data_IF_201415258479
#
_entry.id   IF_201415258479
#
_cell.length_a   1.000
_cell.length_b   1.000
_cell.length_c   1.000
_cell.angle_alpha   90.00
_cell.angle_beta   90.00
_cell.angle_gamma   90.00
#
_symmetry.space_group_name_H-M   'P 1'
#
loop_
_entity.id
_entity.type
_entity.pdbx_description
1 polymer ?
#
# COMPACT_ATOMS: atom_id res chain seq x y z
N UNK A 1 -28.36 48.60 -36.08
CA UNK A 1 -27.44 48.20 -35.44
C UNK A 1 -27.95 47.04 -34.41
N UNK A 2 -27.29 45.78 -34.41
CA UNK A 2 -26.96 45.13 -33.33
C UNK A 2 -25.73 44.87 -32.77
N UNK A 3 -25.63 45.21 -31.39
CA UNK A 3 -24.23 44.77 -30.95
C UNK A 3 -23.81 43.38 -30.60
N UNK A 4 -22.29 42.95 -31.32
CA UNK A 4 -21.78 41.97 -31.46
C UNK A 4 -21.08 41.75 -29.71
N UNK A 5 -21.56 41.37 -28.80
CA UNK A 5 -20.28 40.90 -27.26
C UNK A 5 -20.34 39.36 -27.53
N UNK A 6 -19.11 39.31 -27.93
CA UNK A 6 -18.22 37.78 -27.69
C UNK A 6 -17.16 38.10 -27.05
N UNK A 7 -17.18 38.65 -25.95
CA UNK A 7 -15.87 38.16 -25.16
C UNK A 7 -16.85 38.55 -23.63
N UNK A 8 -16.32 37.91 -22.97
CA UNK A 8 -15.16 36.74 -22.32
C UNK A 8 -15.35 35.55 -21.78
N UNK A 9 -15.95 34.55 -21.87
CA UNK A 9 -16.38 33.66 -21.17
C UNK A 9 -15.78 32.00 -21.66
N UNK A 10 -14.46 31.71 -21.78
CA UNK A 10 -13.93 30.77 -22.30
C UNK A 10 -12.53 30.19 -21.42
N UNK A 11 -12.48 31.02 -20.74
CA UNK A 11 -10.96 30.32 -19.80
C UNK A 11 -10.95 29.98 -18.38
N UNK A 12 -12.43 29.64 -17.87
CA UNK A 12 -12.64 29.52 -16.37
C UNK A 12 -12.99 28.04 -16.40
N UNK A 13 -13.13 27.26 -17.46
CA UNK A 13 -13.21 26.03 -17.35
C UNK A 13 -11.76 24.66 -17.73
N UNK A 14 -11.01 25.06 -17.92
CA UNK A 14 -9.84 24.31 -17.26
C UNK A 14 -8.98 23.99 -15.93
N UNK A 15 -9.29 25.09 -15.53
CA UNK A 15 -8.54 24.90 -13.62
C UNK A 15 -9.28 24.16 -12.53
N UNK A 16 -10.39 23.30 -13.34
CA UNK A 16 -11.24 22.04 -12.56
C UNK A 16 -10.83 20.89 -12.40
N UNK A 17 -9.63 20.70 -13.32
CA UNK A 17 -9.00 19.44 -13.54
C UNK A 17 -8.16 19.03 -12.37
N UNK A 18 -8.86 18.68 -11.42
CA UNK A 18 -7.80 18.21 -10.23
C UNK A 18 -7.28 17.10 -10.32
N UNK A 19 -5.58 17.04 -10.91
CA UNK A 19 -5.11 15.99 -10.81
C UNK A 19 -5.07 15.26 -9.34
N UNK A 20 -5.63 14.03 -9.38
CA UNK A 20 -6.11 13.47 -8.15
C UNK A 20 -4.49 12.70 -7.88
N UNK A 21 -3.74 12.99 -7.14
CA UNK A 21 -2.32 11.81 -6.80
C UNK A 21 -2.55 11.66 -5.73
N UNK A 22 -2.95 10.12 -5.96
CA UNK A 22 -3.15 9.09 -5.69
C UNK A 22 -2.15 8.35 -4.62
N UNK A 23 -2.03 7.86 -3.86
CA UNK A 23 -0.90 6.99 -3.30
C UNK A 23 -1.40 6.36 -2.20
N UNK A 24 -0.75 4.87 -2.63
CA UNK A 24 -0.85 4.03 -1.27
C UNK A 24 0.33 3.57 -0.64
N UNK A 25 -0.03 2.81 0.39
CA UNK A 25 1.18 2.42 1.33
C UNK A 25 0.84 1.48 2.41
N UNK A 26 1.66 0.46 2.83
CA UNK A 26 1.39 -0.22 3.91
C UNK A 26 1.23 0.22 4.30
N UNK A 27 -0.27 0.46 5.35
CA UNK A 27 0.01 1.42 6.68
C UNK A 27 0.14 0.56 7.57
N UNK A 28 0.01 -0.95 8.10
CA UNK A 28 -0.37 -1.81 9.09
C UNK A 28 -0.13 -3.34 8.48
N UNK A 29 0.31 -4.44 9.23
CA UNK A 29 0.32 -5.94 8.69
C UNK A 29 -0.31 -6.58 9.83
N UNK A 30 -1.26 -7.00 9.71
CA UNK A 30 -1.57 -8.10 10.40
C UNK A 30 -1.68 -9.34 9.78
N UNK A 31 -1.62 -10.83 11.14
CA UNK A 31 -1.63 -12.04 10.57
C UNK A 31 -3.43 -12.68 10.38
N UNK A 32 -3.11 -13.53 9.64
CA UNK A 32 -4.20 -14.30 9.30
C UNK A 32 -4.32 -15.51 9.94
N UNK A 33 -5.51 -15.51 10.69
CA UNK A 33 -5.74 -16.97 11.70
C UNK A 33 -6.62 -17.77 10.58
N UNK A 34 -6.43 -18.94 10.90
CA UNK A 34 -6.93 -20.68 10.22
C UNK A 34 -8.30 -20.20 9.60
N UNK A 35 -9.28 -19.21 11.11
CA UNK A 35 -10.69 -19.53 10.35
C UNK A 35 -10.63 -18.07 9.52
N UNK A 36 -9.32 -17.33 9.02
CA UNK A 36 -9.70 -15.94 8.21
C UNK A 36 -10.08 -14.76 8.72
N UNK A 37 -9.71 -14.78 9.94
CA UNK A 37 -9.92 -13.72 11.05
C UNK A 37 -8.45 -13.02 10.93
N UNK A 38 -8.46 -11.15 10.97
CA UNK A 38 -7.35 -10.78 11.33
C UNK A 38 -7.00 -11.17 12.63
N UNK A 39 -5.73 -10.95 13.06
CA UNK A 39 -5.14 -10.91 14.90
C UNK A 39 -5.48 -9.56 14.72
N UNK A 40 -5.44 -9.59 16.74
CA UNK A 40 -5.82 -8.60 17.59
C UNK A 40 -4.35 -7.66 16.92
N UNK A 41 -3.28 -8.83 17.36
CA UNK A 41 -2.21 -7.58 16.91
C UNK A 41 -1.94 -7.37 15.66
N UNK A 42 -1.74 -6.07 15.79
CA UNK A 42 -0.96 -5.06 14.69
C UNK A 42 0.70 -4.62 14.64
N UNK A 43 1.19 -5.28 13.38
CA UNK A 43 2.25 -4.55 13.10
C UNK A 43 2.33 -3.43 12.17
N UNK A 44 3.17 -2.52 12.19
CA UNK A 44 3.70 -1.03 11.80
C UNK A 44 4.84 -1.90 10.93
N UNK A 45 4.97 -0.50 9.52
CA UNK A 45 6.32 -0.38 9.06
C UNK A 45 7.43 0.36 9.86
N UNK A 46 8.50 0.35 9.57
CA UNK A 46 9.60 1.07 9.61
C UNK A 46 9.38 2.55 9.42
N UNK A 47 9.07 3.53 10.51
CA UNK A 47 8.91 4.50 10.33
C UNK A 47 7.53 5.17 10.11
N UNK A 48 6.77 4.22 10.64
CA UNK A 48 5.36 4.84 10.44
C UNK A 48 5.22 6.17 11.71
N UNK A 49 4.11 6.52 11.17
CA UNK A 49 3.24 8.36 12.22
C UNK A 49 2.15 7.40 11.79
N UNK A 50 1.48 7.75 12.94
CA UNK A 50 0.18 7.76 12.87
C UNK A 50 -0.59 9.05 13.01
N UNK A 51 -1.74 8.50 11.69
CA UNK A 51 -2.41 9.79 11.22
C UNK A 51 -2.99 11.11 12.17
N UNK A 52 -2.92 12.15 12.35
CA UNK A 52 -3.07 13.62 13.23
C UNK A 52 -2.21 13.45 13.98
N UNK A 53 -0.92 12.52 14.27
CA UNK A 53 0.51 13.05 15.13
C UNK A 53 1.30 14.17 14.45
N UNK A 54 1.75 15.04 14.98
CA UNK A 54 2.84 15.70 14.63
C UNK A 54 3.79 15.38 13.38
N UNK A 55 4.18 15.36 12.34
CA UNK A 55 5.43 15.29 11.41
C UNK A 55 4.54 14.12 10.49
N UNK A 56 2.87 13.70 10.72
CA UNK A 56 2.20 12.85 9.53
C UNK A 56 2.20 13.67 7.91
N UNK A 57 2.75 13.22 6.97
CA UNK A 57 1.96 13.26 5.73
C UNK A 57 2.52 12.11 4.67
N UNK A 58 1.60 11.95 3.89
CA UNK A 58 1.41 10.71 2.69
C UNK A 58 2.56 10.48 2.61
N UNK A 59 3.43 11.72 1.90
CA UNK A 59 4.92 11.79 1.79
C UNK A 59 5.87 11.17 3.09
N UNK A 60 5.36 11.53 3.87
CA UNK A 60 5.88 10.49 5.53
C UNK A 60 5.86 9.56 5.62
N UNK A 61 5.06 8.67 5.21
CA UNK A 61 4.67 7.23 5.22
C UNK A 61 4.66 6.24 3.72
N UNK A 62 6.02 7.21 2.89
CA UNK A 62 6.21 5.89 1.67
C UNK A 62 8.06 6.37 1.84
N UNK A 63 8.13 5.16 0.85
CA UNK A 63 9.66 5.28 0.30
C UNK A 63 9.43 5.06 -1.22
N UNK A 64 9.19 6.60 -1.84
CA UNK A 64 8.52 6.62 -3.07
C UNK A 64 9.89 6.82 -4.26
N UNK A 65 10.35 5.55 -5.13
CA UNK A 65 11.22 5.29 -5.63
C UNK A 65 11.05 5.93 -7.63
N UNK A 66 11.29 7.29 -7.99
CA UNK A 66 10.86 7.54 -9.69
C UNK A 66 12.28 7.35 -10.18
N UNK A 67 13.55 6.68 -9.50
CA UNK A 67 14.36 6.83 -10.47
C UNK A 67 15.49 5.74 -9.83
N UNK A 68 15.68 4.56 -10.63
CA UNK A 68 16.68 3.20 -9.98
C UNK A 68 17.80 3.65 -10.58
N UNK A 69 18.21 4.35 -11.82
CA UNK A 69 19.90 4.81 -11.90
C UNK A 69 20.39 5.17 -10.87
N UNK A 70 20.14 5.59 -9.61
CA UNK A 70 21.07 5.77 -8.85
C UNK A 70 21.05 4.62 -7.50
N UNK A 71 20.54 4.14 -7.83
CA UNK A 71 20.18 2.59 -7.14
C UNK A 71 19.50 3.32 -5.18
N UNK A 72 18.86 4.12 -5.21
CA UNK A 72 18.43 4.53 -4.21
C UNK A 72 17.90 3.45 -2.94
N UNK A 73 18.01 3.42 -1.67
CA UNK A 73 17.75 2.10 -0.26
C UNK A 73 16.25 2.27 -0.49
N UNK A 74 16.03 1.10 -0.66
CA UNK A 74 14.62 1.10 -0.50
C UNK A 74 13.54 0.93 0.67
N UNK A 75 14.53 0.26 1.58
CA UNK A 75 13.88 0.42 3.16
C UNK A 75 13.98 2.10 3.92
N UNK A 76 13.42 2.75 4.90
CA UNK A 76 13.93 3.75 5.69
C UNK A 76 14.66 2.54 6.59
N UNK A 77 15.79 3.98 7.08
CA UNK A 77 16.72 3.62 8.72
C UNK A 77 16.30 2.97 9.18
N UNK A 78 16.63 2.04 10.15
CA UNK A 78 16.71 1.04 11.15
C UNK A 78 16.81 1.98 12.23
N UNK A 79 17.72 2.36 11.93
CA UNK A 79 17.88 3.94 13.49
C UNK A 79 16.33 4.59 13.81
N UNK A 80 16.36 4.19 14.82
CA UNK A 80 15.21 4.56 15.29
C UNK A 80 13.66 3.83 15.09
N UNK A 81 13.24 2.68 14.74
CA UNK A 81 12.35 2.02 13.69
C UNK A 81 11.60 1.62 15.22
N UNK A 82 10.39 1.33 14.82
CA UNK A 82 9.50 0.97 15.99
C UNK A 82 9.74 1.72 17.19
N UNK A 83 9.59 2.73 17.48
CA UNK A 83 10.01 4.03 18.16
C UNK A 83 8.47 4.16 18.75
N UNK A 84 7.47 3.19 19.59
CA UNK A 84 6.26 3.76 19.54
C UNK A 84 5.33 2.74 19.07
N UNK A 85 5.49 2.12 18.20
CA UNK A 85 4.86 1.39 17.52
C UNK A 85 5.29 -0.28 17.06
N UNK A 86 4.98 -1.24 17.54
CA UNK A 86 4.73 -2.83 17.70
C UNK A 86 5.47 -3.08 15.45
N UNK A 87 6.45 -4.05 15.96
CA UNK A 87 6.67 -4.43 14.64
C UNK A 87 5.53 -6.29 14.45
N UNK A 88 5.35 -6.53 13.62
CA UNK A 88 4.40 -7.79 13.58
C UNK A 88 5.32 -9.15 13.74
N UNK A 89 4.89 -9.47 14.63
CA UNK A 89 5.47 -11.45 15.34
C UNK A 89 4.91 -12.47 14.87
N UNK A 90 5.45 -12.86 13.32
CA UNK A 90 4.35 -14.30 12.83
C UNK A 90 5.77 -15.44 12.25
N UNK A 91 5.09 -16.49 12.33
CA UNK A 91 5.82 -17.96 12.80
C UNK A 91 5.64 -18.12 10.89
N UNK A 92 6.91 -18.89 11.04
CA UNK A 92 6.83 -19.75 9.43
C UNK A 92 5.73 -20.53 9.06
N UNK A 93 5.18 -20.39 7.97
CA UNK A 93 4.02 -20.78 8.05
C UNK A 93 2.40 -19.74 8.34
N UNK A 94 2.27 -18.50 8.67
CA UNK A 94 1.37 -18.06 9.26
C UNK A 94 1.59 -17.29 7.76
N UNK A 95 0.05 -16.60 7.82
CA UNK A 95 -0.61 -16.16 6.18
C UNK A 95 -0.48 -14.63 7.21
N UNK A 96 -0.06 -13.77 6.24
CA UNK A 96 0.32 -12.33 6.55
C UNK A 96 -0.53 -11.25 5.83
N UNK A 97 -1.21 -10.39 6.43
CA UNK A 97 -2.06 -9.21 5.26
C UNK A 97 -1.30 -8.16 5.50
N UNK A 98 -1.06 -7.27 4.50
CA UNK A 98 -0.52 -6.19 4.40
C UNK A 98 -1.69 -5.11 3.77
N UNK A 99 -1.98 -4.44 4.66
CA UNK A 99 -3.34 -3.24 5.03
C UNK A 99 -2.98 -2.22 4.27
N UNK A 100 -3.36 -1.88 3.30
CA UNK A 100 -2.61 -0.74 2.08
C UNK A 100 -4.07 0.07 2.12
N UNK A 101 -3.39 1.69 2.63
CA UNK A 101 -4.30 2.83 2.89
C UNK A 101 -4.21 3.82 1.95
N UNK A 102 -5.11 4.62 1.22
CA UNK A 102 -5.04 5.56 0.25
C UNK A 102 -5.01 7.07 0.84
N UNK A 103 -4.58 8.14 -0.03
CA UNK A 103 -4.81 9.48 1.17
C UNK A 103 -5.86 10.01 0.46
N UNK A 104 -7.24 9.56 0.99
CA UNK A 104 -8.18 10.62 1.05
C UNK A 104 -9.52 10.60 -0.26
N UNK A 105 -8.79 9.80 -1.22
CA UNK A 105 -9.61 9.28 -2.34
C UNK A 105 -9.79 7.92 -2.68
N UNK A 106 -10.09 7.38 -1.87
CA UNK A 106 -10.24 5.76 -2.16
C UNK A 106 -11.06 5.59 -2.88
N UNK A 107 -10.64 4.79 -4.15
CA UNK A 107 -11.56 5.05 -5.68
C UNK A 107 -12.44 3.43 -5.33
N UNK A 108 -13.84 3.80 -5.89
CA UNK A 108 -14.85 2.78 -5.51
C UNK A 108 -14.96 1.40 -6.70
N UNK A 109 -14.74 0.40 -6.02
CA UNK A 109 -14.52 -0.37 -7.36
C UNK A 109 -15.88 -0.58 -8.36
N UNK A 110 -16.73 -0.33 -7.67
CA UNK A 110 -17.98 -0.52 -8.55
C UNK A 110 -18.38 0.47 -9.52
N UNK A 111 -18.03 1.83 -9.39
CA UNK A 111 -18.35 2.76 -10.14
C UNK A 111 -17.06 3.10 -10.89
N UNK A 112 -15.93 2.75 -10.90
CA UNK A 112 -15.16 2.98 -11.87
C UNK A 112 -14.51 1.45 -12.34
N UNK A 113 -14.59 1.26 -13.69
CA UNK A 113 -14.16 -0.09 -14.35
C UNK A 113 -12.46 -0.01 -14.55
N UNK A 114 -11.48 -0.86 -13.73
CA UNK A 114 -10.22 -0.81 -13.73
C UNK A 114 -10.12 -2.72 -14.42
N UNK A 115 -8.91 -2.09 -15.15
CA UNK A 115 -7.78 -3.48 -15.63
C UNK A 115 -8.24 -4.47 -14.07
N UNK A 116 -8.46 -5.90 -14.28
CA UNK A 116 -8.15 -6.62 -13.33
C UNK A 116 -7.00 -6.77 -13.39
N UNK A 117 -6.14 -6.89 -11.85
CA UNK A 117 -4.74 -7.37 -11.50
C UNK A 117 -3.85 -5.81 -12.07
N UNK A 118 -4.41 -4.79 -11.48
CA UNK A 118 -3.46 -4.13 -11.86
C UNK A 118 -2.88 -3.38 -10.92
N UNK A 119 -1.12 -3.19 -11.18
CA UNK A 119 -0.32 -3.26 -10.18
C UNK A 119 0.59 -4.54 -9.64
N UNK A 120 1.77 -4.45 -9.44
CA UNK A 120 2.30 -5.38 -8.80
C UNK A 120 2.92 -5.38 -7.72
N UNK A 121 3.14 -6.28 -6.72
CA UNK A 121 3.41 -6.08 -5.32
C UNK A 121 4.31 -7.00 -4.93
N UNK A 122 5.74 -6.83 -4.77
CA UNK A 122 7.00 -7.56 -4.52
C UNK A 122 7.42 -7.83 -3.19
N UNK A 123 7.32 -8.85 -2.24
CA UNK A 123 7.27 -8.50 -0.93
C UNK A 123 9.00 -9.72 -0.95
N UNK A 124 9.67 -8.98 -0.22
CA UNK A 124 11.51 -9.60 -0.02
C UNK A 124 11.47 -9.70 1.30
N UNK A 125 12.27 -10.70 1.78
CA UNK A 125 12.69 -10.88 3.06
C UNK A 125 14.21 -11.36 2.98
N UNK A 126 14.66 -10.84 4.14
CA UNK A 126 16.13 -10.87 4.58
C UNK A 126 16.29 -10.98 6.28
N UNK A 127 17.33 -11.48 6.46
CA UNK A 127 17.85 -11.62 7.85
C UNK A 127 18.84 -10.71 8.62
N UNK A 128 19.55 -10.22 7.01
CA UNK A 128 20.64 -9.05 6.93
C UNK A 128 20.56 -8.10 6.69
N UNK A 129 19.74 -7.32 7.64
CA UNK A 129 19.35 -5.71 6.97
C UNK A 129 20.58 -5.07 6.45
N UNK A 130 20.37 -4.22 5.54
CA UNK A 130 21.59 -2.92 5.62
C UNK A 130 20.83 -1.93 5.50
N UNK A 131 20.78 -0.48 5.83
CA UNK A 131 20.23 0.99 5.66
C UNK A 131 20.14 1.35 3.69
N UNK A 132 21.87 0.37 3.35
CA UNK A 132 22.33 0.68 2.26
C UNK A 132 21.50 0.07 0.97
N UNK A 133 21.24 -0.98 1.19
CA UNK A 133 20.44 -2.12 0.44
C UNK A 133 19.36 -1.27 -0.85
N UNK A 134 20.04 -1.17 -1.95
CA UNK A 134 19.45 -0.71 -3.13
C UNK A 134 17.95 -1.13 -3.91
N UNK A 135 17.26 -0.73 -4.77
CA UNK A 135 16.42 -1.63 -4.87
C UNK A 135 16.99 -1.91 -6.58
N UNK A 136 18.17 -1.79 -6.94
CA UNK A 136 18.31 -2.69 -8.16
C UNK A 136 19.06 -4.10 -7.51
N UNK A 137 19.65 -4.15 -6.12
CA UNK A 137 20.14 -4.89 -5.52
C UNK A 137 18.88 -6.04 -5.24
N UNK A 138 17.79 -5.94 -4.95
CA UNK A 138 16.92 -6.75 -4.46
C UNK A 138 15.73 -7.06 -5.71
N UNK A 139 15.49 -5.67 -6.34
CA UNK A 139 14.16 -5.96 -7.49
C UNK A 139 14.61 -7.12 -8.45
N UNK A 140 13.87 -7.77 -8.87
CA UNK A 140 14.04 -9.00 -10.00
C UNK A 140 15.69 -9.61 -9.52
N UNK A 141 16.43 -9.57 -8.38
CA UNK A 141 17.68 -9.88 -8.12
C UNK A 141 17.71 -10.87 -7.38
N UNK A 142 16.86 -11.01 -6.07
CA UNK A 142 16.76 -11.93 -5.50
C UNK A 142 15.46 -12.56 -5.81
N UNK A 143 15.91 -13.90 -5.41
CA UNK A 143 15.06 -15.11 -6.39
C UNK A 143 14.68 -15.99 -5.20
N UNK A 144 13.07 -16.84 -5.10
CA UNK A 144 12.61 -17.03 -4.09
C UNK A 144 13.36 -18.56 -3.29
N UNK A 145 14.26 -19.01 -4.38
CA UNK A 145 15.30 -20.18 -3.64
C UNK A 145 16.52 -19.67 -2.84
N UNK A 146 16.50 -18.22 -2.72
CA UNK A 146 17.44 -17.48 -1.68
C UNK A 146 18.84 -17.58 -2.60
N UNK A 147 18.73 -18.12 -3.75
CA UNK A 147 20.42 -17.98 -4.61
C UNK A 147 20.75 -16.64 -5.20
N UNK A 148 19.67 -16.00 -5.81
CA UNK A 148 19.88 -14.99 -6.65
C UNK A 148 20.54 -13.52 -5.98
N UNK A 149 21.19 -13.34 -6.91
CA UNK A 149 21.75 -11.42 -6.28
C UNK A 149 22.90 -11.79 -5.28
N UNK A 150 23.01 -10.94 -4.28
CA UNK A 150 24.31 -11.10 -3.47
C UNK A 150 23.76 -12.64 -2.62
N UNK A 151 22.62 -13.81 -2.36
CA UNK A 151 22.31 -14.17 -1.25
C UNK A 151 22.11 -14.17 -0.04
N UNK A 152 22.03 -12.45 0.43
CA UNK A 152 21.49 -11.93 1.48
C UNK A 152 20.25 -12.23 1.43
N UNK A 153 18.84 -12.48 0.75
CA UNK A 153 17.50 -11.91 0.83
C UNK A 153 17.07 -13.16 -0.44
N UNK A 154 15.77 -12.97 -0.21
CA UNK A 154 15.06 -13.75 -1.21
C UNK A 154 13.19 -13.34 -1.46
N UNK A 155 12.87 -13.71 -2.48
CA UNK A 155 11.85 -13.24 -3.12
C UNK A 155 10.84 -14.34 -1.96
N UNK A 156 9.75 -13.54 -1.32
CA UNK A 156 8.65 -14.40 -0.39
C UNK A 156 7.58 -14.34 -0.94
N UNK A 157 7.43 -13.42 -1.97
CA UNK A 157 5.85 -13.52 -2.33
C UNK A 157 5.60 -12.30 -3.51
N UNK A 158 5.00 -12.59 -4.78
CA UNK A 158 4.52 -12.15 -5.76
C UNK A 158 2.91 -11.72 -6.08
N UNK A 159 2.43 -10.70 -5.85
CA UNK A 159 1.07 -10.92 -6.16
C UNK A 159 0.36 -9.15 -6.42
N UNK A 160 -0.69 -9.79 -7.19
CA UNK A 160 -1.08 -8.02 -7.28
C UNK A 160 -1.89 -7.26 -6.16
N UNK A 161 -1.78 -5.73 -6.75
CA UNK A 161 -2.03 -5.05 -5.66
C UNK A 161 -3.73 -5.10 -5.39
N UNK A 162 -4.23 -4.85 -6.32
CA UNK A 162 -5.70 -5.45 -6.49
C UNK A 162 -5.94 -6.83 -6.96
N UNK A 163 -6.13 -7.35 -6.20
CA UNK A 163 -6.70 -9.04 -6.04
C UNK A 163 -7.67 -9.29 -6.38
N UNK A 164 -8.90 -8.32 -6.30
CA UNK A 164 -9.90 -8.87 -6.17
C UNK A 164 -10.98 -8.91 -5.21
N UNK A 165 -10.34 -9.43 -3.83
CA UNK A 165 -11.10 -9.81 -2.57
C UNK A 165 -11.26 -8.74 -2.13
N UNK A 166 -10.20 -7.87 -1.47
CA UNK A 166 -10.37 -6.58 -0.35
C UNK A 166 -10.17 -5.50 -1.05
N UNK A 167 -10.93 -4.18 -0.42
CA UNK A 167 -10.51 -2.89 -0.75
C UNK A 167 -10.83 -2.12 0.79
N UNK A 168 -10.06 -1.40 0.95
CA UNK A 168 -10.25 0.10 2.03
C UNK A 168 -11.93 0.54 1.75
N UNK A 169 -12.69 0.83 2.61
CA UNK A 169 -14.16 1.03 2.61
C UNK A 169 -13.79 2.99 2.45
N UNK A 170 -14.18 3.82 1.36
CA UNK A 170 -14.22 5.11 1.24
C UNK A 170 -14.68 5.84 2.96
N UNK A 171 -15.89 4.85 3.53
CA UNK A 171 -16.43 5.30 4.54
C UNK A 171 -17.58 6.20 4.38
N UNK A 172 -18.79 6.42 5.14
CA UNK A 172 -19.77 6.87 4.95
C UNK A 172 -20.31 7.47 6.64
N UNK A 173 -21.11 8.40 6.47
CA UNK A 173 -21.77 8.95 8.20
C UNK A 173 -22.09 8.14 8.96
N UNK A 174 -22.34 6.40 8.95
CA UNK A 174 -22.21 5.73 9.73
C UNK A 174 -21.20 4.83 9.83
N UNK A 175 -19.72 5.10 8.99
CA UNK A 175 -18.33 4.37 9.57
C UNK A 175 -17.73 5.38 9.78
N UNK A 176 -18.14 6.35 11.08
CA UNK A 176 -17.20 7.65 11.58
C UNK A 176 -16.60 6.43 12.52
N UNK A 177 -16.71 5.06 13.50
CA UNK A 177 -16.31 4.93 14.39
C UNK A 177 -14.99 3.76 14.51
N UNK A 178 -14.96 3.16 13.46
CA UNK A 178 -13.67 2.26 13.61
C UNK A 178 -13.45 2.18 12.09
N UNK A 179 -12.46 2.86 11.64
CA UNK A 179 -11.46 3.30 10.26
C UNK A 179 -10.44 2.41 10.39
N UNK A 180 -9.47 1.94 9.26
CA UNK A 180 -10.05 1.18 8.03
C UNK A 180 -11.20 -0.22 8.19
N UNK A 181 -12.34 0.07 7.47
CA UNK A 181 -13.09 -0.75 7.18
C UNK A 181 -12.58 -1.36 5.67
N UNK A 182 -11.59 -2.10 5.95
CA UNK A 182 -11.70 -3.05 4.69
C UNK A 182 -13.38 -4.33 4.75
N UNK A 183 -13.16 -4.13 3.23
CA UNK A 183 -15.08 -4.61 2.72
C UNK A 183 -14.46 -5.57 1.90
N UNK A 184 -15.05 -6.92 1.54
CA UNK A 184 -15.15 -7.70 0.68
C UNK A 184 -16.10 -7.39 -0.48
N UNK A 185 -15.73 -7.75 -1.68
CA UNK A 185 -16.33 -7.56 -2.93
C UNK A 185 -17.19 -8.11 -2.82
N UNK A 186 -18.76 -7.89 -3.21
CA UNK A 186 -19.73 -8.67 -2.89
C UNK A 186 -20.10 -9.70 -4.02
N UNK A 187 -19.14 -10.65 -4.58
CA UNK A 187 -19.29 -12.04 -5.04
C UNK A 187 -17.85 -12.80 -5.08
N UNK A 188 -16.88 -12.48 -4.84
CA UNK A 188 -15.52 -13.25 -4.27
C UNK A 188 -15.60 -13.58 -2.54
N UNK A 189 -15.54 -15.08 -2.95
CA UNK A 189 -14.93 -15.66 -1.95
C UNK A 189 -13.18 -15.74 -2.45
N UNK A 190 -13.04 -15.57 -1.25
CA UNK A 190 -12.82 -15.75 0.08
C UNK A 190 -13.14 -14.51 1.09
N UNK A 191 -13.04 -14.31 2.24
CA UNK A 191 -13.79 -13.19 3.11
C UNK A 191 -12.40 -12.32 2.98
N UNK A 192 -12.13 -11.01 3.94
CA UNK A 192 -11.40 -10.51 4.02
C UNK A 192 -10.71 -10.70 4.84
N UNK A 193 -9.58 -11.72 5.01
CA UNK A 193 -8.46 -12.29 5.48
C UNK A 193 -8.97 -14.26 5.68
N UNK A 194 -9.69 -14.50 4.88
CA UNK A 194 -9.43 -15.93 4.21
C UNK A 194 -8.28 -16.33 3.43
N UNK A 195 -7.46 -16.63 4.27
CA UNK A 195 -6.14 -16.66 3.06
C UNK A 195 -5.99 -18.02 2.26
N UNK A 196 -6.84 -17.50 1.28
CA UNK A 196 -6.40 -18.65 -0.24
C UNK A 196 -4.98 -17.93 -1.25
N UNK A 197 -4.44 -17.90 -0.30
CA UNK A 197 -2.92 -17.45 -0.90
C UNK A 197 -2.50 -18.88 -1.31
N UNK A 198 -2.77 -18.20 -3.09
CA UNK A 198 -1.49 -19.05 -3.60
C UNK A 198 -0.46 -18.59 -3.44
#
# INVERSE_FOLDING_TARGET
MPSWKLTTTTLALLAGLQTASAHSWVEALKRIGPNGAFSQDTGYPIGFIERGAPGFSDDSQLNKILDTKANPPICKPSAGAYQGYDRLAAAPGDFVAMLYEENGHVTDPTLTPRPYRSGNVYVYGTLQHEDATGINDVLDAWTADGKGGDGKGKLLAAHYYDDGVCYQNRGGPAAAANLPVYTERVNNTPSCGSGTGR
#
